data_IF_722247474285
#
_entry.id   IF_722247474285
#
_cell.length_a   1.000
_cell.length_b   1.000
_cell.length_c   1.000
_cell.angle_alpha   90.00
_cell.angle_beta   90.00
_cell.angle_gamma   90.00
#
_symmetry.space_group_name_H-M   'P 1'
#
loop_
_entity.id
_entity.type
_entity.pdbx_description
1 polymer ?
#
# COMPACT_ATOMS: atom_id res chain seq x y z
N UNK A 1 -31.80 -23.36 -34.02
CA UNK A 1 -30.57 -23.14 -33.89
C UNK A 1 -29.80 -24.03 -33.67
N UNK A 2 -28.45 -24.08 -34.88
CA UNK A 2 -27.10 -25.24 -34.83
C UNK A 2 -26.65 -25.09 -32.92
N UNK A 3 -26.35 -26.26 -32.90
CA UNK A 3 -25.84 -26.40 -31.40
C UNK A 3 -24.46 -25.32 -31.16
N UNK A 4 -24.19 -25.89 -32.70
CA UNK A 4 -22.96 -25.37 -32.98
C UNK A 4 -22.62 -23.51 -32.57
N UNK A 5 -23.61 -22.76 -32.63
CA UNK A 5 -23.75 -21.48 -33.36
C UNK A 5 -23.69 -20.88 -31.80
N UNK A 6 -24.62 -21.77 -30.89
CA UNK A 6 -24.62 -21.84 -29.84
C UNK A 6 -22.93 -21.48 -28.70
N UNK A 7 -22.46 -22.34 -28.77
CA UNK A 7 -20.96 -22.42 -28.70
C UNK A 7 -20.26 -21.89 -28.84
N UNK A 8 -20.17 -21.11 -30.41
CA UNK A 8 -19.26 -20.27 -30.84
C UNK A 8 -19.54 -18.66 -30.37
N UNK A 9 -21.03 -18.43 -29.74
CA UNK A 9 -21.19 -17.40 -29.67
C UNK A 9 -21.07 -16.93 -28.06
N UNK A 10 -20.99 -18.44 -27.50
CA UNK A 10 -20.46 -18.33 -25.62
C UNK A 10 -19.02 -18.18 -25.84
N UNK A 11 -18.29 -18.60 -26.39
CA UNK A 11 -16.52 -18.89 -27.11
C UNK A 11 -16.42 -16.82 -27.07
N UNK A 12 -16.99 -16.40 -28.21
CA UNK A 12 -16.92 -14.85 -28.20
C UNK A 12 -17.36 -13.88 -26.77
N UNK A 13 -18.32 -14.47 -26.61
CA UNK A 13 -18.68 -13.61 -25.20
C UNK A 13 -17.51 -13.49 -24.29
N UNK A 14 -16.96 -14.78 -23.59
CA UNK A 14 -15.96 -15.24 -22.83
C UNK A 14 -14.82 -14.65 -23.21
N UNK A 15 -14.09 -14.44 -25.12
CA UNK A 15 -12.95 -13.40 -24.97
C UNK A 15 -13.35 -11.86 -25.22
N UNK A 16 -14.55 -11.47 -25.31
CA UNK A 16 -14.71 -9.92 -25.11
C UNK A 16 -14.69 -9.40 -23.61
N UNK A 17 -15.19 -10.44 -22.76
CA UNK A 17 -15.29 -10.05 -21.30
C UNK A 17 -13.60 -10.07 -21.07
N UNK A 18 -13.14 -11.06 -21.34
CA UNK A 18 -11.12 -11.05 -20.98
C UNK A 18 -10.58 -9.90 -21.34
N UNK A 19 -10.98 -9.46 -22.59
CA UNK A 19 -10.21 -7.78 -23.25
C UNK A 19 -10.83 -7.24 -22.35
N UNK A 20 -12.17 -7.05 -22.63
CA UNK A 20 -12.72 -5.24 -21.50
C UNK A 20 -12.23 -5.83 -20.08
N UNK A 21 -11.89 -6.74 -19.28
CA UNK A 21 -10.74 -6.51 -18.50
C UNK A 21 -9.67 -6.30 -18.26
N UNK A 22 -9.13 -6.71 -19.67
CA UNK A 22 -7.62 -6.39 -20.08
C UNK A 22 -7.57 -4.97 -20.44
N UNK A 23 -8.23 -4.28 -20.85
CA UNK A 23 -8.44 -2.99 -21.32
C UNK A 23 -8.58 -1.63 -20.14
N UNK A 24 -9.31 -2.46 -19.38
CA UNK A 24 -9.63 -1.86 -17.98
C UNK A 24 -8.64 -2.17 -17.22
N UNK A 25 -8.21 -2.91 -16.86
CA UNK A 25 -6.94 -3.21 -16.17
C UNK A 25 -5.33 -2.11 -16.22
N UNK A 26 -5.53 -1.99 -17.68
CA UNK A 26 -4.78 -1.32 -18.48
C UNK A 26 -4.29 0.12 -17.89
N UNK A 27 -5.78 0.68 -18.78
CA UNK A 27 -6.14 1.49 -17.80
C UNK A 27 -6.13 2.04 -16.84
N UNK A 28 -6.28 1.14 -15.24
CA UNK A 28 -6.76 1.59 -13.96
C UNK A 28 -4.82 1.58 -13.69
N UNK A 29 -4.10 0.68 -13.80
CA UNK A 29 -2.61 0.70 -14.02
C UNK A 29 -1.79 1.97 -14.15
N UNK A 30 -2.32 2.38 -15.37
CA UNK A 30 -1.73 3.78 -15.91
C UNK A 30 -1.73 5.15 -15.07
N UNK A 31 -3.09 4.88 -14.95
CA UNK A 31 -3.75 5.56 -13.98
C UNK A 31 -3.19 6.14 -12.70
N UNK A 32 -2.88 5.03 -11.89
CA UNK A 32 -2.40 4.43 -10.99
C UNK A 32 -0.94 5.04 -10.80
N UNK A 33 -0.34 4.56 -11.78
CA UNK A 33 1.43 4.73 -11.92
C UNK A 33 1.50 6.18 -11.83
N UNK A 34 0.91 7.00 -12.74
CA UNK A 34 1.02 8.30 -12.85
C UNK A 34 0.65 9.29 -11.81
N UNK A 35 -0.11 8.88 -10.94
CA UNK A 35 -0.83 9.26 -9.83
C UNK A 35 0.10 9.32 -8.38
N UNK A 36 0.65 8.22 -8.62
CA UNK A 36 1.45 7.40 -7.34
C UNK A 36 3.25 7.62 -7.85
N UNK A 37 3.56 8.52 -9.12
CA UNK A 37 5.07 8.11 -9.40
C UNK A 37 5.70 7.95 -8.49
N UNK A 38 5.47 9.36 -7.09
CA UNK A 38 6.62 9.11 -5.56
C UNK A 38 6.81 7.90 -5.39
N UNK A 39 5.56 7.16 -5.12
CA UNK A 39 5.95 6.36 -4.82
C UNK A 39 6.40 4.72 -5.46
N UNK A 40 6.28 4.76 -6.32
CA UNK A 40 7.25 3.78 -7.74
C UNK A 40 8.52 4.02 -7.77
N UNK A 41 8.60 5.44 -7.92
CA UNK A 41 10.28 5.36 -8.01
C UNK A 41 10.67 4.94 -6.62
N UNK A 42 10.16 5.48 -4.80
CA UNK A 42 11.00 5.19 -3.73
C UNK A 42 10.86 3.36 -3.66
N UNK A 43 9.44 2.67 -4.36
CA UNK A 43 9.84 1.52 -4.23
C UNK A 43 11.03 0.79 -5.22
N UNK A 44 11.24 1.44 -6.04
CA UNK A 44 12.18 0.90 -7.11
C UNK A 44 13.21 1.31 -6.23
N UNK A 45 13.49 2.41 -5.72
CA UNK A 45 15.08 2.76 -5.27
C UNK A 45 15.68 1.75 -3.78
N UNK A 46 14.25 1.61 -2.69
CA UNK A 46 14.10 0.32 -2.16
C UNK A 46 14.18 -1.22 -2.57
N UNK A 47 14.24 -1.35 -3.69
CA UNK A 47 14.29 -2.63 -4.21
C UNK A 47 13.01 -3.30 -3.98
N UNK A 48 12.19 -2.88 -3.39
CA UNK A 48 10.65 -3.73 -3.20
C UNK A 48 9.82 -3.37 -3.97
N UNK A 49 8.85 -5.12 -4.12
CA UNK A 49 8.16 -5.40 -5.41
C UNK A 49 6.80 -4.45 -5.32
N UNK A 50 6.98 -4.53 -4.23
CA UNK A 50 5.58 -3.18 -3.53
C UNK A 50 5.84 -2.12 -2.37
N UNK A 51 5.51 -0.82 -2.64
CA UNK A 51 5.28 -0.45 -1.64
C UNK A 51 4.32 -0.77 -0.47
N UNK A 52 4.33 -1.76 0.47
CA UNK A 52 2.99 -1.67 1.41
C UNK A 52 4.06 -1.22 2.85
N UNK A 53 3.24 -0.06 2.88
CA UNK A 53 3.71 0.61 4.33
C UNK A 53 2.87 0.09 5.49
N UNK A 54 3.02 -1.15 5.85
CA UNK A 54 2.56 -1.53 6.91
C UNK A 54 3.54 -1.33 8.10
N UNK A 55 2.85 -0.40 8.98
CA UNK A 55 3.63 0.34 10.06
C UNK A 55 2.99 -0.12 11.25
N UNK A 56 2.58 -1.33 11.15
CA UNK A 56 2.09 -2.32 12.21
C UNK A 56 3.05 -3.55 12.48
N UNK A 57 2.67 -4.11 14.03
CA UNK A 57 3.73 -5.36 14.61
C UNK A 57 3.52 -6.31 13.76
N UNK A 58 4.22 -7.14 13.63
CA UNK A 58 4.47 -8.62 13.57
C UNK A 58 3.36 -9.38 13.15
N UNK A 59 2.86 -9.22 14.63
CA UNK A 59 1.53 -10.47 14.73
C UNK A 59 0.11 -9.57 14.39
N UNK A 60 -0.11 -8.33 13.71
CA UNK A 60 -1.22 -8.07 12.97
C UNK A 60 -0.91 -8.24 11.22
N UNK A 61 0.28 -8.51 10.65
CA UNK A 61 0.24 -9.14 9.44
C UNK A 61 -0.67 -10.57 9.16
N UNK A 62 -0.70 -11.44 10.10
CA UNK A 62 -1.56 -12.27 10.12
C UNK A 62 -2.41 -12.49 11.43
N UNK A 63 -3.68 -12.15 10.97
CA UNK A 63 -4.56 -11.83 12.64
C UNK A 63 -5.14 -13.18 12.99
N UNK A 64 -5.27 -14.23 12.30
CA UNK A 64 -5.55 -15.56 12.03
C UNK A 64 -4.51 -16.51 12.77
N UNK A 65 -3.57 -16.18 12.74
CA UNK A 65 -2.50 -16.98 12.96
C UNK A 65 -2.15 -16.16 14.37
N UNK A 66 -2.11 -15.24 14.72
CA UNK A 66 -1.51 -14.51 15.88
C UNK A 66 -1.95 -14.86 17.29
N UNK A 67 -0.95 -15.18 17.95
CA UNK A 67 -1.29 -15.31 19.42
C UNK A 67 -1.59 -14.01 20.23
N UNK A 68 -2.98 -14.51 21.19
CA UNK A 68 -3.20 -13.02 21.83
C UNK A 68 -2.10 -12.48 22.96
N UNK A 69 -1.25 -13.19 23.25
CA UNK A 69 -0.30 -12.48 23.94
C UNK A 69 1.40 -12.86 23.10
N UNK A 70 1.40 -12.86 21.85
CA UNK A 70 2.39 -12.02 21.25
C UNK A 70 2.90 -11.19 21.28
N UNK A 71 2.41 -9.72 22.11
CA UNK A 71 2.69 -8.66 21.90
C UNK A 71 3.82 -8.51 22.99
N UNK A 72 3.75 -9.50 23.95
CA UNK A 72 4.63 -9.67 25.34
C UNK A 72 5.75 -10.66 25.70
N UNK A 73 5.68 -11.45 24.71
CA UNK A 73 6.59 -13.06 24.91
C UNK A 73 7.87 -12.19 24.53
N UNK A 74 8.82 -10.98 23.90
CA UNK A 74 9.76 -10.63 23.83
C UNK A 74 10.65 -9.65 24.87
N UNK A 75 9.40 -8.88 26.05
CA UNK A 75 9.96 -8.12 26.28
C UNK A 75 11.18 -8.38 27.54
N UNK A 76 12.61 -7.52 27.72
CA UNK A 76 12.11 -6.53 27.58
C UNK A 76 13.08 -6.29 25.96
N UNK A 77 13.07 -6.77 25.19
CA UNK A 77 14.15 -6.43 24.23
C UNK A 77 12.88 -6.19 22.89
N UNK A 78 11.80 -6.35 23.06
CA UNK A 78 11.18 -6.10 22.20
C UNK A 78 10.78 -4.80 21.47
N UNK A 79 11.53 -4.29 20.52
CA UNK A 79 11.81 -2.70 20.04
C UNK A 79 10.89 -3.02 18.45
N UNK A 80 10.51 -4.45 17.86
CA UNK A 80 10.89 -4.20 16.58
C UNK A 80 9.19 -4.43 16.59
N UNK A 81 8.46 -4.96 18.01
CA UNK A 81 6.83 -5.10 18.50
C UNK A 81 5.65 -3.74 18.39
N UNK A 82 6.86 -2.77 18.34
CA UNK A 82 5.37 -1.70 18.44
C UNK A 82 6.06 -0.69 17.54
N UNK A 83 5.63 -0.52 16.18
CA UNK A 83 6.17 -0.01 14.91
C UNK A 83 5.39 1.37 15.06
N UNK A 84 5.17 2.03 16.30
CA UNK A 84 4.88 3.45 16.70
C UNK A 84 6.20 4.61 16.47
N UNK A 85 7.41 3.54 16.51
CA UNK A 85 8.21 4.18 15.80
C UNK A 85 8.81 4.60 15.06
N UNK A 86 7.57 5.70 14.36
CA UNK A 86 7.91 6.23 13.10
C UNK A 86 9.01 7.40 13.29
N UNK A 87 10.25 7.56 12.76
CA UNK A 87 11.00 8.55 12.61
C UNK A 87 10.77 9.17 11.70
N UNK A 88 9.50 10.36 11.92
CA UNK A 88 9.25 10.97 10.69
C UNK A 88 9.75 12.37 10.81
N UNK A 89 10.53 12.82 9.77
CA UNK A 89 11.07 14.28 9.55
C UNK A 89 10.49 15.24 10.11
N UNK A 90 11.20 15.90 10.68
CA UNK A 90 10.16 17.08 11.46
C UNK A 90 9.35 17.41 10.21
N UNK A 91 8.29 18.03 10.54
CA UNK A 91 7.35 18.57 9.43
C UNK A 91 8.16 20.44 8.80
N UNK A 92 8.29 20.30 7.33
CA UNK A 92 8.71 21.79 7.40
C UNK A 92 7.99 23.11 8.04
N UNK A 93 8.85 23.64 8.72
CA UNK A 93 8.04 24.58 9.30
C UNK A 93 8.74 26.02 9.08
N UNK A 94 9.05 26.16 7.16
CA UNK A 94 9.87 27.20 6.80
C UNK A 94 8.51 28.24 6.68
N UNK A 95 7.24 27.82 6.24
CA UNK A 95 6.20 28.71 5.82
C UNK A 95 5.43 29.03 7.51
N UNK A 96 6.24 28.86 8.97
CA UNK A 96 5.08 29.11 10.09
C UNK A 96 6.65 30.47 10.27
N UNK A 97 6.30 31.58 10.21
CA UNK A 97 7.19 32.83 10.44
C UNK A 97 7.54 33.03 11.81
N UNK A 98 8.74 32.39 12.14
CA UNK A 98 9.29 32.52 13.39
C UNK A 98 9.24 33.28 14.29
N UNK A 99 8.67 33.94 14.76
CA UNK A 99 9.03 35.34 15.65
C UNK A 99 8.30 34.86 16.94
N UNK A 100 8.78 34.43 18.13
CA UNK A 100 8.84 33.93 19.18
C UNK A 100 9.21 35.20 19.94
N UNK A 101 8.41 36.63 20.42
CA UNK A 101 9.43 37.42 20.72
C UNK A 101 8.91 36.82 22.63
N UNK A 102 9.81 36.39 23.14
CA UNK A 102 10.29 35.73 24.53
C UNK A 102 10.41 37.21 25.07
N UNK A 103 9.38 37.35 25.68
CA UNK A 103 9.07 38.66 26.76
C UNK A 103 10.20 37.97 28.47
N UNK A 104 11.34 38.15 28.36
CA UNK A 104 11.62 38.22 29.87
C UNK A 104 10.92 39.21 30.55
N UNK A 105 10.41 38.77 31.98
CA UNK A 105 10.41 38.88 33.29
C UNK A 105 11.65 39.40 33.94
#
# INVERSE_FOLDING_TARGET
>A
MRKSLVFFLFILICLVTILFLGITSRLSVSKFLNENSQLVETASALKLTDIFFSNDARYTRNLSQADLFSAFQDYPGSIEHFPSGSVMPPPDFSHLGTTVKVKRR
#
